data_IF_604023913544
#
_entry.id   IF_604023913544
#
_cell.length_a   1.000
_cell.length_b   1.000
_cell.length_c   1.000
_cell.angle_alpha   90.00
_cell.angle_beta   90.00
_cell.angle_gamma   90.00
#
_symmetry.space_group_name_H-M   'P 1'
#
loop_
_entity.id
_entity.type
_entity.pdbx_description
1 polymer ?
#
# COMPACT_ATOMS: atom_id res chain seq x y z
N UNK A 1 42.32 11.29 -5.51
CA UNK A 1 40.93 11.48 -5.91
C UNK A 1 39.63 10.46 -6.18
N UNK A 2 39.41 9.82 -4.70
CA UNK A 2 39.02 9.09 -4.34
C UNK A 2 37.72 8.82 -4.00
N UNK A 3 37.83 9.92 -3.00
CA UNK A 3 36.44 11.03 -2.17
C UNK A 3 35.21 11.27 -3.08
N UNK A 4 35.44 11.43 -4.23
CA UNK A 4 34.24 11.84 -5.01
C UNK A 4 33.13 10.83 -5.90
N UNK A 5 33.43 9.89 -5.82
CA UNK A 5 33.12 9.09 -6.61
C UNK A 5 32.70 8.05 -5.57
N UNK A 6 32.71 7.61 -3.91
CA UNK A 6 31.72 7.24 -2.88
C UNK A 6 30.36 8.01 -2.52
N UNK A 7 30.72 9.74 -3.07
CA UNK A 7 29.79 10.55 -1.99
C UNK A 7 28.84 10.95 -3.54
N UNK A 8 29.05 10.67 -5.06
CA UNK A 8 28.33 10.40 -5.98
C UNK A 8 27.64 9.04 -6.02
N UNK A 9 27.50 8.19 -5.16
CA UNK A 9 27.09 6.67 -5.60
C UNK A 9 26.00 7.04 -4.49
N UNK A 10 26.52 7.45 -3.19
CA UNK A 10 25.61 7.80 -1.72
C UNK A 10 24.71 8.21 -2.26
N UNK A 11 24.84 9.92 -2.32
CA UNK A 11 23.79 10.79 -3.29
C UNK A 11 22.89 9.89 -4.06
N UNK A 12 23.56 9.22 -4.80
CA UNK A 12 22.59 8.74 -5.96
C UNK A 12 21.44 7.44 -5.57
N UNK A 13 22.39 6.60 -4.71
CA UNK A 13 21.50 5.52 -3.62
C UNK A 13 20.37 5.76 -2.75
N UNK A 14 20.06 7.62 -2.33
CA UNK A 14 19.84 8.11 -1.25
C UNK A 14 18.94 9.08 -2.06
N UNK A 15 18.90 9.26 -3.25
CA UNK A 15 17.89 9.48 -4.24
C UNK A 15 16.74 8.72 -5.22
N UNK A 16 17.49 7.72 -5.16
CA UNK A 16 16.96 6.28 -6.25
C UNK A 16 15.90 5.67 -5.26
N UNK A 17 15.88 5.90 -3.84
CA UNK A 17 14.49 4.85 -3.35
C UNK A 17 13.61 6.17 -2.46
N UNK A 18 12.68 6.42 -2.97
CA UNK A 18 11.64 6.02 -1.89
C UNK A 18 11.28 4.57 -1.81
N UNK A 19 11.54 3.82 -1.11
CA UNK A 19 10.57 2.56 -1.57
C UNK A 19 8.69 3.25 -1.19
N UNK A 20 8.48 3.31 -3.15
CA UNK A 20 7.11 3.98 -3.26
C UNK A 20 6.29 3.02 -2.48
N UNK A 21 5.57 2.76 -1.07
CA UNK A 21 4.67 1.52 -1.26
C UNK A 21 4.02 1.40 -2.60
N UNK A 22 3.60 0.14 -3.15
CA UNK A 22 2.14 0.45 -4.31
C UNK A 22 0.91 0.51 -3.67
N UNK A 23 -0.07 1.16 -4.22
CA UNK A 23 -1.58 1.08 -3.43
C UNK A 23 -2.06 0.42 -4.78
N UNK A 24 -3.31 -0.44 -4.08
CA UNK A 24 -4.72 -0.86 -5.19
C UNK A 24 -5.55 -0.12 -5.01
N UNK A 25 -6.03 0.14 -5.59
CA UNK A 25 -7.77 1.17 -5.64
C UNK A 25 -8.71 0.24 -6.11
N UNK A 26 -10.02 0.51 -5.26
CA UNK A 26 -11.45 0.36 -6.16
C UNK A 26 -12.35 1.32 -5.53
N UNK A 27 -13.38 1.74 -6.22
CA UNK A 27 -13.93 3.08 -5.67
C UNK A 27 -15.47 2.11 -5.22
N UNK A 28 -15.22 0.76 -5.83
CA UNK A 28 -16.79 0.20 -6.47
C UNK A 28 -16.64 -1.37 -5.58
N UNK A 29 -15.52 -1.87 -4.91
CA UNK A 29 -15.76 -3.60 -4.58
C UNK A 29 -16.92 -3.37 -3.74
N UNK A 30 -17.21 -4.79 -4.30
CA UNK A 30 -18.42 -6.02 -4.03
C UNK A 30 -18.24 -6.22 -2.55
N UNK A 31 -19.31 -6.22 -1.48
CA UNK A 31 -18.82 -7.09 -0.26
C UNK A 31 -20.11 -7.24 0.18
N UNK A 32 -19.91 -8.91 0.44
CA UNK A 32 -20.95 -9.63 1.43
C UNK A 32 -20.42 -10.15 2.45
N UNK A 33 -21.68 -9.66 3.52
CA UNK A 33 -21.24 -10.20 5.00
C UNK A 33 -22.84 -10.58 4.98
N UNK A 34 -22.70 -12.31 5.68
CA UNK A 34 -23.29 -13.38 5.89
C UNK A 34 -23.04 -14.64 7.06
N UNK A 35 -23.71 -14.86 7.71
CA UNK A 35 -23.42 -15.61 8.93
C UNK A 35 -21.88 -15.60 9.67
N UNK A 36 -21.33 -14.18 9.40
CA UNK A 36 -19.87 -14.24 10.24
C UNK A 36 -18.67 -14.33 9.33
N UNK A 37 -19.06 -14.72 7.84
CA UNK A 37 -18.24 -14.69 6.40
C UNK A 37 -18.64 -13.31 6.31
N UNK A 38 -17.36 -12.63 4.94
CA UNK A 38 -17.29 -11.76 4.20
C UNK A 38 -16.43 -12.35 3.64
N UNK A 39 -17.09 -12.04 2.12
CA UNK A 39 -16.60 -12.10 0.71
C UNK A 39 -16.41 -10.56 0.20
N UNK A 40 -15.43 -9.97 -0.50
CA UNK A 40 -14.93 -9.11 -1.06
C UNK A 40 -13.84 -9.01 -1.90
N UNK A 41 -14.47 -8.59 -3.48
CA UNK A 41 -14.07 -8.25 -5.00
C UNK A 41 -14.12 -7.25 -5.41
N UNK A 42 -13.21 -6.89 -5.92
CA UNK A 42 -12.66 -5.78 -6.76
C UNK A 42 -13.96 -6.28 -7.86
N UNK A 43 -14.09 -4.94 -8.62
CA UNK A 43 -14.87 -4.72 -9.49
C UNK A 43 -14.18 -3.93 -10.89
N UNK A 44 -12.96 -3.06 -10.52
CA UNK A 44 -12.23 -2.46 -11.33
C UNK A 44 -11.07 -1.39 -10.93
N UNK A 45 -10.22 -2.51 -10.52
CA UNK A 45 -9.29 -2.17 -9.75
C UNK A 45 -8.22 -1.39 -10.68
N UNK A 46 -7.68 0.03 -9.65
CA UNK A 46 -6.64 0.90 -10.63
C UNK A 46 -5.55 0.33 -9.07
N UNK A 47 -4.13 -0.01 -9.80
CA UNK A 47 -3.03 0.13 -9.68
C UNK A 47 -2.64 1.40 -9.91
N UNK A 48 -1.52 2.22 -8.85
CA UNK A 48 -1.00 3.41 -9.00
C UNK A 48 0.30 3.34 -9.20
N UNK A 49 1.21 2.06 -9.40
CA UNK A 49 2.53 1.87 -9.54
C UNK A 49 2.45 1.12 -11.64
N UNK A 50 3.22 2.47 -12.43
CA UNK A 50 3.72 2.06 -13.05
C UNK A 50 4.17 0.75 -13.65
N UNK A 51 3.57 -0.15 -14.64
CA UNK A 51 4.24 -1.48 -15.16
C UNK A 51 2.91 -2.63 -14.78
N UNK A 52 2.30 -2.60 -13.35
CA UNK A 52 1.28 -2.80 -12.94
C UNK A 52 0.12 -3.36 -13.95
N UNK A 53 -0.13 -4.50 -14.76
CA UNK A 53 -1.48 -4.58 -15.38
C UNK A 53 -2.45 -4.86 -14.35
N UNK A 54 -3.81 -4.21 -14.59
CA UNK A 54 -4.80 -4.27 -13.67
C UNK A 54 -4.81 -5.46 -13.00
N UNK A 55 -5.20 -5.13 -11.53
CA UNK A 55 -4.77 -6.75 -11.05
C UNK A 55 -6.12 -6.64 -9.79
N UNK A 56 -7.13 -7.93 -10.10
CA UNK A 56 -8.17 -7.86 -9.01
C UNK A 56 -7.65 -8.45 -7.60
N UNK A 57 -8.76 -7.40 -6.99
CA UNK A 57 -8.17 -8.23 -5.38
C UNK A 57 -9.48 -8.81 -4.76
N UNK A 58 -9.45 -9.94 -4.27
CA UNK A 58 -10.18 -10.97 -3.76
C UNK A 58 -10.01 -11.29 -2.22
N UNK A 59 -10.57 -11.15 -0.97
CA UNK A 59 -10.78 -11.32 -0.09
C UNK A 59 -12.03 -12.35 0.35
N UNK A 60 -12.08 -13.48 1.05
CA UNK A 60 -12.78 -14.31 1.56
C UNK A 60 -12.33 -14.54 3.21
N UNK A 61 -13.17 -14.99 4.10
CA UNK A 61 -13.06 -15.68 5.34
C UNK A 61 -14.31 -15.62 6.09
N UNK A 62 -13.91 -15.74 7.38
CA UNK A 62 -15.19 -15.80 8.52
C UNK A 62 -14.42 -15.93 10.05
N UNK A 63 -15.10 -15.74 11.09
CA UNK A 63 -14.47 -16.14 12.27
C UNK A 63 -14.95 -17.47 12.88
N UNK A 64 -15.41 -18.30 11.79
CA UNK A 64 -15.35 -19.78 12.05
C UNK A 64 -14.26 -20.79 11.25
N UNK A 65 -13.29 -19.87 10.76
CA UNK A 65 -12.25 -21.05 9.73
C UNK A 65 -10.70 -20.40 10.20
N UNK A 66 -9.84 -21.25 9.44
CA UNK A 66 -8.23 -20.82 9.63
C UNK A 66 -7.93 -21.22 8.20
N UNK A 67 -7.22 -20.80 8.06
CA UNK A 67 -7.09 -19.22 8.68
C UNK A 67 -8.74 -18.55 8.11
N UNK A 68 -8.56 -17.25 8.98
CA UNK A 68 -9.65 -17.10 9.19
C UNK A 68 -10.46 -15.58 8.65
N UNK A 69 -9.50 -15.28 7.02
CA UNK A 69 -9.15 -14.64 6.44
C UNK A 69 -8.21 -14.76 5.73
N UNK A 70 -8.59 -14.57 3.98
CA UNK A 70 -7.55 -15.21 3.15
C UNK A 70 -7.58 -14.08 1.85
N UNK A 71 -6.79 -13.46 1.46
CA UNK A 71 -6.65 -12.53 0.31
C UNK A 71 -6.00 -13.35 -0.76
N UNK A 72 -5.99 -12.58 -2.10
CA UNK A 72 -5.84 -13.27 -3.34
C UNK A 72 -5.77 -11.55 -3.97
N UNK A 73 -4.37 -11.68 -5.05
CA UNK A 73 -4.63 -10.71 -5.80
C UNK A 73 -4.25 -11.28 -7.09
N UNK A 74 -5.01 -11.02 -8.34
CA UNK A 74 -4.81 -12.09 -9.28
C UNK A 74 -4.64 -10.80 -10.55
N UNK A 75 -3.14 -10.78 -10.95
CA UNK A 75 -2.74 -10.49 -12.64
C UNK A 75 -3.97 -11.10 -13.19
N UNK A 76 -3.27 -10.87 -14.77
CA UNK A 76 -4.37 -11.06 -15.79
C UNK A 76 -4.02 -12.71 -15.99
N UNK A 77 -3.41 -13.09 -15.76
CA UNK A 77 -3.09 -14.85 -15.75
C UNK A 77 -2.31 -15.54 -14.80
N UNK A 78 -2.26 -14.98 -13.59
CA UNK A 78 -1.76 -15.36 -12.62
C UNK A 78 -2.08 -14.49 -11.20
N UNK A 79 -2.17 -15.88 -10.38
CA UNK A 79 -2.07 -14.95 -9.10
C UNK A 79 -1.12 -14.20 -8.34
N UNK A 80 -0.89 -12.66 -8.02
CA UNK A 80 0.46 -12.43 -7.83
C UNK A 80 0.92 -12.44 -6.14
N UNK A 81 0.15 -12.11 -5.41
CA UNK A 81 -0.34 -12.23 -4.03
C UNK A 81 -1.23 -12.86 -3.44
N UNK A 82 -0.82 -13.67 -2.83
CA UNK A 82 -1.72 -14.67 -1.38
C UNK A 82 -1.21 -14.59 -0.24
N UNK A 83 -2.29 -14.10 0.49
CA UNK A 83 -2.08 -13.40 1.87
C UNK A 83 -2.60 -13.92 3.02
N UNK A 84 -2.56 -14.86 4.26
CA UNK A 84 -3.06 -15.05 5.54
C UNK A 84 -3.67 -14.07 6.59
N UNK A 85 -4.43 -13.92 7.23
CA UNK A 85 -4.88 -12.43 8.13
C UNK A 85 -3.82 -12.41 8.90
N UNK A 86 -3.57 -11.62 9.52
CA UNK A 86 -2.32 -11.24 11.07
C UNK A 86 -3.42 -10.32 12.08
N UNK A 87 -3.92 -9.60 11.31
CA UNK A 87 -5.02 -8.81 12.31
C UNK A 87 -6.17 -8.26 11.59
N UNK A 88 -7.23 -8.43 12.28
CA UNK A 88 -8.52 -7.21 11.75
C UNK A 88 -8.62 -6.39 12.52
N UNK A 89 -9.45 -5.08 12.02
CA UNK A 89 -9.98 -3.95 13.08
C UNK A 89 -11.36 -3.29 12.44
N UNK A 90 -12.32 -3.33 13.44
CA UNK A 90 -13.79 -2.38 13.06
C UNK A 90 -13.47 -1.36 14.02
N UNK A 91 -14.01 -0.02 13.66
CA UNK A 91 -14.00 0.79 13.88
C UNK A 91 -15.62 1.75 14.90
N UNK A 92 -16.21 0.14 14.14
CA UNK A 92 -18.00 0.52 15.15
C UNK A 92 -18.31 1.76 14.23
N UNK A 93 -18.23 1.86 13.37
CA UNK A 93 -18.64 2.80 12.17
C UNK A 93 -18.41 2.20 11.03
N UNK A 94 -17.67 2.59 9.59
CA UNK A 94 -18.01 2.59 8.25
C UNK A 94 -16.74 2.08 7.76
N UNK A 95 -15.60 1.31 8.50
CA UNK A 95 -14.61 1.31 8.10
C UNK A 95 -13.96 -0.51 8.80
N UNK A 96 -13.65 -0.82 7.85
CA UNK A 96 -13.59 -2.58 8.43
C UNK A 96 -11.45 -2.32 7.63
N UNK A 97 -10.69 -2.99 8.58
CA UNK A 97 -9.47 -3.01 8.29
C UNK A 97 -8.99 -4.33 8.57
N UNK A 98 -8.13 -5.07 7.65
CA UNK A 98 -7.38 -6.06 7.65
C UNK A 98 -6.00 -6.22 7.39
N UNK A 99 -5.48 -7.08 8.17
CA UNK A 99 -3.78 -6.67 7.89
C UNK A 99 -3.37 -8.34 7.44
N UNK A 100 -3.38 -8.59 6.22
CA UNK A 100 -2.37 -9.71 6.06
C UNK A 100 -0.74 -10.04 5.54
N UNK A 101 -0.30 -11.10 6.23
CA UNK A 101 0.57 -11.77 6.17
C UNK A 101 0.69 -12.22 4.59
N UNK A 102 1.44 -11.67 3.81
CA UNK A 102 1.71 -11.81 1.68
C UNK A 102 2.56 -12.87 1.86
N UNK A 103 2.39 -13.47 0.46
CA UNK A 103 3.47 -13.92 -0.19
C UNK A 103 3.08 -13.48 -1.66
N UNK A 104 4.22 -14.01 -2.60
CA UNK A 104 4.05 -13.59 -3.85
C UNK A 104 4.98 -12.86 -4.81
N UNK A 105 4.37 -12.68 -5.83
CA UNK A 105 5.60 -11.94 -6.69
C UNK A 105 5.59 -10.15 -6.71
N UNK A 106 4.63 -9.88 -6.27
CA UNK A 106 4.50 -8.28 -6.18
C UNK A 106 4.55 -8.32 -4.92
N UNK A 107 4.63 -8.73 -4.16
CA UNK A 107 5.68 -8.25 -2.49
C UNK A 107 6.68 -7.71 -2.57
N UNK A 108 7.71 -7.28 -3.22
CA UNK A 108 8.59 -6.56 -3.41
C UNK A 108 8.24 -5.08 -3.55
N UNK A 109 6.56 -4.91 -4.36
CA UNK A 109 6.43 -3.87 -4.03
C UNK A 109 5.42 -3.03 -3.10
N UNK A 110 4.70 -4.22 -2.56
CA UNK A 110 3.31 -3.60 -1.57
C UNK A 110 4.11 -4.40 -0.17
N UNK A 111 4.92 -4.71 0.10
CA UNK A 111 5.34 -5.16 1.05
C UNK A 111 5.09 -6.48 1.26
N UNK A 112 5.37 -7.63 2.61
CA UNK A 112 5.12 -8.24 3.56
C UNK A 112 4.06 -8.94 4.15
N UNK A 113 3.55 -7.45 4.73
CA UNK A 113 2.37 -7.07 5.62
C UNK A 113 1.66 -6.27 4.18
N UNK A 114 0.27 -6.08 3.97
CA UNK A 114 -0.50 -5.33 3.54
C UNK A 114 -1.57 -4.56 4.45
N UNK A 115 -2.03 -4.01 3.98
CA UNK A 115 -3.59 -3.34 4.66
C UNK A 115 -4.51 -3.73 3.54
N UNK A 116 -5.74 -3.69 3.66
CA UNK A 116 -6.85 -3.97 2.78
C UNK A 116 -7.92 -3.08 3.89
N UNK A 117 -7.97 -1.55 3.39
CA UNK A 117 -8.96 -0.75 3.90
C UNK A 117 -10.50 -1.63 3.40
N UNK A 118 -11.38 -1.15 3.89
CA UNK A 118 -12.86 -1.11 3.18
C UNK A 118 -13.50 -0.30 4.30
N UNK A 119 -13.76 0.81 3.31
CA UNK A 119 -14.61 2.08 3.43
C UNK A 119 -16.05 2.02 3.09
N UNK A 120 -16.86 2.07 3.70
CA UNK A 120 -18.53 1.88 3.41
C UNK A 120 -19.03 3.54 3.62
N UNK A 121 -19.97 3.65 2.70
CA UNK A 121 -20.92 4.74 2.61
C UNK A 121 -21.88 4.74 3.68
N UNK A 122 -21.97 3.68 4.50
CA UNK A 122 -23.06 3.51 5.29
C UNK A 122 -22.21 3.11 6.53
N UNK A 123 -23.05 3.12 7.97
CA UNK A 123 -21.88 2.47 8.85
C UNK A 123 -22.96 1.05 9.12
N UNK A 124 -21.63 -0.07 9.19
CA UNK A 124 -21.82 -1.43 9.81
C UNK A 124 -22.19 -1.56 11.04
N UNK A 125 -22.95 -2.62 11.58
CA UNK A 125 -23.29 -2.97 12.65
C UNK A 125 -22.53 -4.30 12.55
N UNK A 126 -22.07 -4.99 13.60
CA UNK A 126 -22.07 -6.23 14.01
C UNK A 126 -21.22 -7.08 13.27
N UNK A 127 -19.99 -6.80 11.80
CA UNK A 127 -19.74 -6.57 10.82
C UNK A 127 -19.57 -8.13 10.54
N UNK A 128 -19.23 -9.46 11.54
CA UNK A 128 -19.11 -10.51 11.79
C UNK A 128 -19.89 -11.27 12.65
N UNK A 129 -21.59 -10.67 13.05
CA UNK A 129 -22.26 -11.32 14.12
C UNK A 129 -23.08 -12.03 13.28
N UNK A 130 -24.21 -12.34 14.03
CA UNK A 130 -25.34 -12.95 13.72
C UNK A 130 -26.09 -12.00 13.19
N UNK A 131 -26.14 -10.50 12.80
CA UNK A 131 -27.20 -9.60 12.70
C UNK A 131 -26.45 -9.12 11.38
N UNK A 132 -25.25 -8.87 10.95
CA UNK A 132 -24.87 -8.93 9.51
C UNK A 132 -24.97 -9.70 8.65
N UNK A 133 -26.40 -9.40 7.98
CA UNK A 133 -26.32 -9.41 6.60
C UNK A 133 -26.20 -8.26 5.82
N UNK A 134 -25.60 -8.45 5.00
CA UNK A 134 -24.75 -7.29 4.08
C UNK A 134 -24.60 -7.28 2.76
N UNK A 135 -25.26 -6.67 1.66
CA UNK A 135 -24.86 -7.09 0.35
C UNK A 135 -24.65 -5.55 0.02
N UNK A 136 -23.51 -5.18 -0.84
CA UNK A 136 -23.52 -3.82 -1.32
C UNK A 136 -22.13 -3.55 -1.75
N UNK A 137 -21.41 -2.21 -1.58
CA UNK A 137 -19.95 -1.95 -2.31
C UNK A 137 -19.66 -0.93 -1.10
N UNK A 138 -18.02 -1.17 -1.61
CA UNK A 138 -17.27 -0.52 -0.39
C UNK A 138 -16.61 0.02 -1.34
N UNK A 139 -15.83 1.41 -0.80
CA UNK A 139 -14.23 1.74 -1.52
C UNK A 139 -13.13 0.73 -0.86
N UNK A 140 -12.74 0.22 -1.72
CA UNK A 140 -11.42 -0.77 -1.46
C UNK A 140 -9.75 -0.12 -1.78
N UNK A 141 -9.02 0.02 -0.23
CA UNK A 141 -7.93 0.27 -0.67
C UNK A 141 -6.90 -0.90 0.01
N UNK A 142 -5.60 -1.16 -0.95
CA UNK A 142 -4.72 -2.44 -0.63
C UNK A 142 -3.71 -1.52 -0.38
N UNK A 143 -2.54 -1.81 0.73
CA UNK A 143 -1.27 -0.63 0.42
C UNK A 143 -0.18 -1.33 1.38
N UNK A 144 0.61 -1.24 1.63
CA UNK A 144 1.52 -1.88 2.56
C UNK A 144 1.64 -1.12 3.86
N UNK A 145 1.34 -2.37 5.14
CA UNK A 145 1.39 -2.14 6.14
C UNK A 145 2.52 -1.90 7.09
N UNK A 146 3.76 -2.12 6.82
CA UNK A 146 4.71 -1.54 6.80
C UNK A 146 5.04 0.23 7.15
N UNK A 147 5.27 0.26 7.95
CA UNK A 147 5.59 1.89 8.28
C UNK A 147 6.85 1.73 7.52
N UNK A 148 6.78 2.50 6.31
CA UNK A 148 7.94 2.77 5.29
C UNK A 148 9.26 3.87 6.41
N UNK A 149 10.21 3.36 6.67
CA UNK A 149 10.62 4.22 7.57
C UNK A 149 11.65 5.20 6.55
N UNK A 150 11.09 6.41 7.11
CA UNK A 150 10.90 7.65 6.47
C UNK A 150 12.11 7.38 6.09
N UNK A 151 12.61 7.48 5.11
CA UNK A 151 14.23 7.46 4.95
C UNK A 151 15.18 8.70 4.99
N UNK A 152 16.01 9.02 6.45
CA UNK A 152 16.26 10.26 6.52
C UNK A 152 16.86 11.13 5.65
N UNK A 153 16.79 11.82 4.56
CA UNK A 153 17.26 12.77 4.16
C UNK A 153 18.51 13.03 4.62
N UNK A 154 19.49 11.95 3.96
CA UNK A 154 20.99 12.51 4.36
C UNK A 154 21.55 13.95 5.03
N UNK A 155 21.61 14.34 6.03
CA UNK A 155 21.88 15.35 6.73
C UNK A 155 22.80 16.47 6.30
N UNK A 156 23.44 15.95 5.20
CA UNK A 156 24.84 16.46 4.01
C UNK A 156 23.26 17.26 3.00
N UNK A 157 22.79 16.76 2.19
CA UNK A 157 21.48 17.78 1.65
C UNK A 157 21.49 19.00 1.52
N UNK A 158 20.87 19.36 2.64
CA UNK A 158 20.78 20.76 2.87
C UNK A 158 21.92 21.50 2.79
N UNK A 159 23.18 21.17 3.46
CA UNK A 159 24.81 21.81 2.92
C UNK A 159 25.27 21.49 1.66
N UNK A 160 24.84 20.25 1.06
CA UNK A 160 24.61 20.17 -0.65
C UNK A 160 24.15 21.52 -1.47
N UNK A 161 22.96 21.59 -1.51
CA UNK A 161 22.12 22.72 -1.69
C UNK A 161 22.66 23.64 -1.68
N UNK A 162 23.10 24.52 -0.38
CA UNK A 162 24.09 25.63 0.09
C UNK A 162 24.96 26.01 -1.22
N UNK A 163 26.01 24.80 -0.67
CA UNK A 163 27.13 24.46 -1.18
C UNK A 163 26.81 24.65 -3.33
N UNK A 164 26.17 24.04 -4.19
CA UNK A 164 25.30 24.60 -5.24
C UNK A 164 25.27 26.20 -5.31
N UNK A 165 24.30 26.96 -4.43
CA UNK A 165 24.05 27.91 -4.59
C UNK A 165 25.02 28.99 -4.05
N UNK A 166 26.24 28.60 -3.90
CA UNK A 166 27.21 29.79 -4.06
C UNK A 166 27.98 30.33 -5.24
N UNK A 167 28.28 29.31 -6.27
CA UNK A 167 28.88 29.46 -7.11
C UNK A 167 27.98 30.40 -8.47
N UNK A 168 26.34 29.93 -8.01
CA UNK A 168 25.28 31.11 -8.95
C UNK A 168 25.66 32.46 -8.48
N UNK A 169 25.66 32.90 -6.63
CA UNK A 169 26.15 34.13 -6.88
C UNK A 169 26.94 34.96 -7.50
N UNK A 170 28.16 34.23 -7.48
CA UNK A 170 29.64 34.82 -7.86
C UNK A 170 29.76 34.74 -9.51
N UNK A 171 29.03 33.73 -10.45
CA UNK A 171 28.80 34.02 -11.35
C UNK A 171 27.89 35.57 -12.01
N UNK A 172 26.80 35.93 -11.03
CA UNK A 172 26.77 37.46 -11.38
C UNK A 172 27.30 38.25 -10.89
N UNK A 173 28.11 38.62 -10.44
CA UNK A 173 28.73 39.41 -9.90
C UNK A 173 29.80 40.21 -10.59
N UNK A 174 30.29 39.56 -12.10
CA UNK A 174 31.73 39.67 -12.96
C UNK A 174 30.70 40.60 -14.14
N UNK A 175 29.41 40.76 -14.07
CA UNK A 175 29.35 41.75 -15.20
C UNK A 175 28.18 43.18 -14.28
N UNK A 176 29.21 43.79 -13.80
CA UNK A 176 28.92 45.04 -13.73
C UNK A 176 29.77 46.34 -13.53
#
# INVERSE_FOLDING_TARGET
MRILYSLAAATSLAISTPALAATISDGTASVWLYGGDVIVDSTAPLSDTDGLDPVFVSMSGGTGFDPAFSLWVDGPTDTILEGDVADFSFDGGNILNFVFSVTGSASEFLGNLVELTLTFDVALYDPFGVNADFSGVAQMHLASADEMPAVPLPATLPLLAAALAVPVAFRRRKSA
#
